data_IF_314496724425
#
_entry.id   IF_314496724425
#
_cell.length_a   1.000
_cell.length_b   1.000
_cell.length_c   1.000
_cell.angle_alpha   90.00
_cell.angle_beta   90.00
_cell.angle_gamma   90.00
#
_symmetry.space_group_name_H-M   'P 1'
#
loop_
_entity.id
_entity.type
_entity.pdbx_description
1 polymer ?
#
# COMPACT_ATOMS: atom_id res chain seq x y z
N UNK A 1 2.16 0.84 -24.06
CA UNK A 1 1.54 -0.10 -23.03
C UNK A 1 2.67 -1.19 -22.60
N UNK A 2 3.58 -1.27 -23.50
CA UNK A 2 4.70 -2.57 -23.39
C UNK A 2 5.90 -2.11 -22.46
N UNK A 3 6.20 -0.93 -23.25
CA UNK A 3 7.51 0.06 -22.27
C UNK A 3 7.01 0.03 -20.16
N UNK A 4 5.63 0.77 -20.30
CA UNK A 4 4.92 0.83 -18.77
C UNK A 4 5.50 -0.73 -17.74
N UNK A 5 4.96 -1.37 -18.78
CA UNK A 5 4.75 -2.62 -17.83
C UNK A 5 6.11 -3.07 -17.77
N UNK A 6 7.21 -2.46 -18.12
CA UNK A 6 8.18 -3.05 -18.20
C UNK A 6 9.67 -2.28 -16.87
N UNK A 7 8.92 -1.09 -17.18
CA UNK A 7 9.46 -0.05 -16.40
C UNK A 7 8.67 0.00 -14.43
N UNK A 8 7.76 -0.52 -15.26
CA UNK A 8 6.98 -1.24 -13.54
C UNK A 8 8.08 -2.48 -13.01
N UNK A 9 7.99 -3.81 -13.72
CA UNK A 9 8.53 -4.52 -13.12
C UNK A 9 10.32 -4.02 -12.91
N UNK A 10 10.90 -3.40 -13.49
CA UNK A 10 12.36 -2.75 -13.73
C UNK A 10 12.22 -2.19 -12.08
N UNK A 11 11.08 -1.21 -11.70
CA UNK A 11 11.00 -1.06 -10.38
C UNK A 11 10.64 -1.50 -8.86
N UNK A 12 9.57 -3.25 -9.44
CA UNK A 12 9.65 -3.25 -8.65
C UNK A 12 10.68 -4.55 -8.05
N UNK A 13 11.31 -4.45 -9.18
CA UNK A 13 12.55 -5.76 -8.86
C UNK A 13 14.15 -4.70 -7.93
N UNK A 14 14.46 -3.28 -8.60
CA UNK A 14 15.22 -2.17 -7.89
C UNK A 14 14.63 -2.17 -6.27
N UNK A 15 12.95 -2.22 -5.87
CA UNK A 15 12.81 -2.42 -4.63
C UNK A 15 12.75 -3.94 -3.98
N UNK A 16 12.57 -4.21 -4.36
CA UNK A 16 13.75 -5.76 -3.96
C UNK A 16 14.76 -5.80 -3.52
N UNK A 17 15.48 -5.72 -4.74
CA UNK A 17 16.76 -5.67 -3.99
C UNK A 17 17.72 -4.66 -2.88
N UNK A 18 17.05 -3.36 -2.58
CA UNK A 18 16.88 -2.81 -1.47
C UNK A 18 16.30 -3.05 -0.93
N UNK A 19 15.23 -3.44 -1.03
CA UNK A 19 14.48 -3.96 0.64
C UNK A 19 15.08 -5.28 1.56
N UNK A 20 16.06 -5.62 0.61
CA UNK A 20 15.89 -7.10 1.45
C UNK A 20 17.88 -6.71 1.52
N UNK A 21 18.52 -6.13 1.10
CA UNK A 21 19.60 -5.38 1.98
C UNK A 21 19.52 -4.88 2.71
N UNK A 22 18.14 -3.66 3.48
CA UNK A 22 17.82 -2.92 4.81
C UNK A 22 17.36 -4.12 5.20
N UNK A 23 16.42 -5.31 4.99
CA UNK A 23 16.05 -6.62 5.68
C UNK A 23 17.68 -7.47 6.79
N UNK A 24 18.18 -7.69 5.63
CA UNK A 24 19.25 -7.86 6.04
C UNK A 24 20.58 -7.48 7.36
N UNK A 25 20.66 -6.19 7.22
CA UNK A 25 21.29 -5.51 8.24
C UNK A 25 20.60 -5.47 9.09
N UNK A 26 18.96 -5.16 9.46
CA UNK A 26 18.55 -5.00 11.03
C UNK A 26 18.40 -6.33 11.09
N UNK A 27 18.19 -7.50 10.67
CA UNK A 27 18.20 -9.17 11.08
C UNK A 27 19.50 -8.85 11.95
N UNK A 28 20.96 -9.18 11.33
CA UNK A 28 22.11 -9.33 11.73
C UNK A 28 22.44 -8.14 12.90
N UNK A 29 22.26 -6.70 12.49
CA UNK A 29 22.45 -5.90 14.11
C UNK A 29 21.17 -5.76 14.90
N UNK A 30 20.00 -6.97 15.02
CA UNK A 30 19.35 -6.62 15.70
C UNK A 30 19.22 -8.46 16.36
N UNK A 31 19.98 -9.41 16.07
CA UNK A 31 19.90 -10.81 15.75
C UNK A 31 18.44 -11.33 16.08
N UNK A 32 18.02 -11.13 14.97
CA UNK A 32 16.52 -11.73 14.55
C UNK A 32 16.95 -12.56 13.31
N UNK A 33 16.25 -13.81 13.53
CA UNK A 33 16.22 -14.49 12.53
C UNK A 33 15.14 -14.40 11.19
N UNK A 34 15.28 -14.96 10.39
CA UNK A 34 14.07 -14.63 9.13
C UNK A 34 12.85 -15.24 9.51
N UNK A 35 12.97 -16.31 10.25
CA UNK A 35 11.74 -17.25 10.78
C UNK A 35 10.98 -16.77 11.79
N UNK A 36 11.47 -15.25 12.45
CA UNK A 36 10.84 -14.92 13.27
C UNK A 36 10.03 -13.86 13.14
N UNK A 37 9.98 -13.28 11.81
CA UNK A 37 9.52 -12.11 11.09
C UNK A 37 7.63 -12.27 11.13
N UNK A 38 7.23 -13.64 10.60
CA UNK A 38 5.85 -13.80 10.88
C UNK A 38 5.45 -13.78 12.25
N UNK A 39 5.95 -13.94 13.76
CA UNK A 39 5.73 -14.07 14.78
C UNK A 39 5.65 -12.60 15.22
N UNK A 40 7.03 -11.76 15.18
CA UNK A 40 6.87 -10.23 15.58
C UNK A 40 5.61 -9.34 14.94
N UNK A 41 5.18 -9.91 13.34
CA UNK A 41 3.73 -9.15 12.38
C UNK A 41 2.99 -9.22 13.40
N UNK A 42 2.92 -11.02 13.33
CA UNK A 42 1.56 -11.21 14.79
C UNK A 42 1.31 -10.72 15.61
N UNK A 43 2.37 -10.60 16.41
CA UNK A 43 2.11 -9.58 17.95
C UNK A 43 1.93 -8.02 17.44
N UNK A 44 2.52 -7.13 16.33
CA UNK A 44 2.16 -5.82 16.60
C UNK A 44 0.96 -5.90 15.80
N UNK A 45 0.13 -7.07 14.92
CA UNK A 45 -1.01 -7.09 14.23
C UNK A 45 -2.18 -7.02 15.45
N UNK A 46 -1.85 -8.23 16.04
CA UNK A 46 -2.87 -8.39 17.42
C UNK A 46 -3.17 -6.95 18.53
N UNK A 47 -1.97 -6.27 18.89
CA UNK A 47 -2.10 -5.56 19.32
C UNK A 47 -2.07 -4.47 18.98
N UNK A 48 -2.44 -4.07 17.60
CA UNK A 48 -3.43 -2.95 16.62
C UNK A 48 -4.79 -3.34 16.85
N UNK A 49 -5.08 -4.67 16.69
CA UNK A 49 -6.72 -4.96 16.92
C UNK A 49 -7.02 -4.40 17.85
N UNK A 50 -6.58 -4.89 18.80
CA UNK A 50 -7.11 -4.70 19.97
C UNK A 50 -7.21 -2.84 20.68
N UNK A 51 -6.96 -2.29 19.89
CA UNK A 51 -6.61 -0.61 19.83
C UNK A 51 -7.35 -0.33 19.06
N UNK A 52 -7.29 -0.49 18.02
CA UNK A 52 -8.77 -0.06 17.18
C UNK A 52 -10.04 0.31 17.37
N UNK A 53 -10.66 -0.75 17.83
CA UNK A 53 -12.24 -0.38 18.39
C UNK A 53 -12.31 0.67 19.70
N UNK A 54 -11.73 1.15 20.13
CA UNK A 54 -11.59 1.46 21.81
C UNK A 54 -11.38 3.63 21.02
N UNK A 55 -12.52 3.75 21.85
CA UNK A 55 -12.57 5.51 21.93
C UNK A 55 -12.25 5.79 23.52
N UNK A 56 -11.34 6.78 23.47
CA UNK A 56 -10.78 7.56 24.59
C UNK A 56 -11.44 8.28 25.32
N UNK A 57 -11.71 7.99 26.69
CA UNK A 57 -12.25 8.92 27.70
C UNK A 57 -11.45 9.14 28.71
N UNK A 58 -11.95 10.27 29.55
CA UNK A 58 -10.92 10.57 30.71
C UNK A 58 -10.71 9.54 31.51
N UNK A 59 -11.61 8.04 31.57
CA UNK A 59 -11.25 7.26 32.16
C UNK A 59 -10.67 5.76 31.50
N UNK A 60 -10.26 6.03 30.63
CA UNK A 60 -9.08 5.33 29.93
C UNK A 60 -8.15 4.78 30.50
N UNK A 61 -8.17 3.61 30.66
CA UNK A 61 -7.41 2.75 31.39
C UNK A 61 -5.48 3.34 30.64
N UNK A 62 -4.84 3.04 31.67
CA UNK A 62 -3.13 3.60 31.01
C UNK A 62 -2.51 2.87 30.08
N UNK A 63 -2.54 1.32 30.77
CA UNK A 63 -2.26 0.05 29.21
C UNK A 63 -2.94 0.87 27.98
N UNK A 64 -4.19 1.07 28.13
CA UNK A 64 -5.07 1.11 26.54
C UNK A 64 -4.12 2.61 26.27
N UNK A 65 -4.21 3.76 26.88
CA UNK A 65 -3.66 4.70 26.41
C UNK A 65 -1.99 4.96 25.68
N UNK A 66 -1.29 3.65 26.45
CA UNK A 66 -0.25 3.56 26.21
C UNK A 66 0.00 2.77 24.57
N UNK A 67 -1.07 1.50 24.57
CA UNK A 67 -1.53 0.75 23.39
C UNK A 67 -1.66 2.32 22.07
N UNK A 68 -2.85 2.74 22.78
CA UNK A 68 -2.96 4.00 21.51
C UNK A 68 -1.96 5.15 20.97
N UNK A 69 -1.26 5.25 22.27
CA UNK A 69 0.37 5.82 21.82
C UNK A 69 1.24 5.31 20.62
N UNK A 70 1.14 4.29 20.84
CA UNK A 70 2.17 3.19 19.84
C UNK A 70 1.58 3.21 18.75
N UNK A 71 0.23 2.89 18.42
CA UNK A 71 -0.42 2.87 17.16
C UNK A 71 -0.13 4.32 16.26
N UNK A 72 -0.32 5.34 17.16
CA UNK A 72 -0.40 6.74 16.54
C UNK A 72 1.11 6.95 16.18
N UNK A 73 2.33 6.63 16.69
CA UNK A 73 3.50 6.30 16.21
C UNK A 73 3.61 5.70 14.78
N UNK A 74 3.57 4.39 14.70
CA UNK A 74 3.40 3.69 13.66
C UNK A 74 2.03 4.35 12.57
N UNK A 75 0.77 5.48 12.61
CA UNK A 75 0.36 5.68 12.01
C UNK A 75 1.30 7.19 11.36
N UNK A 76 2.04 8.01 12.03
CA UNK A 76 2.61 8.86 12.08
C UNK A 76 3.74 8.93 10.63
N UNK A 77 4.75 7.40 11.17
CA UNK A 77 5.63 6.93 10.20
C UNK A 77 4.98 6.54 8.91
N UNK A 78 4.02 5.80 9.12
CA UNK A 78 3.57 5.76 7.71
C UNK A 78 2.99 6.39 6.85
N UNK A 79 1.99 7.29 7.34
CA UNK A 79 1.87 8.50 6.52
C UNK A 79 2.49 9.43 6.11
N UNK A 80 3.96 10.02 6.85
CA UNK A 80 5.31 10.11 6.70
C UNK A 80 5.87 9.83 5.35
N UNK A 81 5.93 8.18 5.14
CA UNK A 81 6.50 7.59 4.41
C UNK A 81 5.64 7.97 2.97
N UNK A 82 3.80 7.89 2.85
CA UNK A 82 2.84 8.00 1.77
C UNK A 82 3.41 9.33 1.53
N UNK A 83 3.36 10.45 2.12
CA UNK A 83 3.53 11.28 1.92
C UNK A 83 4.49 11.76 0.39
N UNK A 84 5.85 10.98 1.55
CA UNK A 84 6.97 11.22 0.33
C UNK A 84 7.19 10.32 -0.85
N UNK A 85 6.82 8.91 -0.46
CA UNK A 85 6.53 7.99 -1.80
C UNK A 85 5.79 8.01 -3.16
N UNK A 86 4.50 8.29 -2.35
CA UNK A 86 3.17 7.93 -2.59
C UNK A 86 2.28 8.91 -3.38
N UNK A 87 2.28 9.97 -3.01
CA UNK A 87 1.49 11.16 -3.28
C UNK A 87 1.82 12.05 -4.30
N UNK A 88 1.18 11.28 -5.16
CA UNK A 88 1.32 11.88 -6.64
C UNK A 88 0.77 12.64 -7.17
N UNK A 89 -0.57 13.44 -6.77
CA UNK A 89 -1.02 14.94 -6.98
C UNK A 89 -0.97 15.48 -5.25
N UNK A 90 -1.52 16.93 -5.46
CA UNK A 90 -1.45 17.79 -5.15
C UNK A 90 -2.86 17.58 -3.75
N UNK A 91 -3.90 17.33 -4.23
CA UNK A 91 -5.01 16.69 -3.59
C UNK A 91 -5.02 15.73 -2.40
N UNK A 92 -4.19 14.50 -2.89
CA UNK A 92 -3.83 13.50 -1.87
C UNK A 92 -2.84 14.05 -0.78
N UNK A 93 -1.71 14.69 -1.23
CA UNK A 93 -0.57 14.92 -0.58
C UNK A 93 -1.03 16.02 0.58
N UNK A 94 -2.01 16.73 0.02
CA UNK A 94 -3.18 17.80 1.35
C UNK A 94 -3.76 17.04 2.11
N UNK A 95 -4.49 15.80 1.81
CA UNK A 95 -5.62 15.26 3.02
C UNK A 95 -4.18 13.99 3.55
N UNK A 96 -2.90 13.77 2.95
CA UNK A 96 -2.29 12.96 3.91
C UNK A 96 -1.50 14.12 5.22
N UNK A 97 -1.01 15.57 4.87
CA UNK A 97 -0.86 16.04 5.84
C UNK A 97 -1.99 16.61 6.75
N UNK A 98 -2.94 16.87 6.70
CA UNK A 98 -3.76 16.82 7.05
C UNK A 98 -4.38 15.76 8.09
N UNK A 99 -4.02 14.28 7.76
CA UNK A 99 -4.20 13.20 8.79
C UNK A 99 -3.34 13.13 9.65
N UNK A 100 -1.52 13.55 9.21
CA UNK A 100 -0.24 13.79 10.09
C UNK A 100 -0.92 14.91 11.50
N UNK A 101 -1.09 15.75 10.75
CA UNK A 101 -1.41 16.92 11.82
C UNK A 101 -2.36 16.51 12.65
N UNK A 102 -3.63 15.90 12.29
CA UNK A 102 -4.66 15.35 13.20
C UNK A 102 -4.02 14.22 14.38
N UNK A 103 -3.29 13.08 13.60
CA UNK A 103 -2.68 12.35 14.60
C UNK A 103 -1.51 12.87 15.34
N UNK A 104 -0.23 14.08 14.96
CA UNK A 104 0.32 14.13 15.66
C UNK A 104 -0.61 15.11 17.20
N UNK A 105 -1.52 15.89 16.98
CA UNK A 105 -2.11 16.23 17.54
C UNK A 105 -3.20 15.88 18.29
N UNK A 106 -3.52 14.51 18.53
CA UNK A 106 -4.21 13.16 19.05
C UNK A 106 -3.22 12.62 20.31
N UNK A 107 -1.71 12.24 19.48
CA UNK A 107 -0.51 11.93 20.20
C UNK A 107 0.04 12.97 21.28
N UNK A 108 0.34 14.17 20.83
CA UNK A 108 -0.29 14.92 21.88
C UNK A 108 -0.58 15.27 23.29
N UNK A 109 -1.98 14.81 22.97
CA UNK A 109 -2.94 15.22 24.05
C UNK A 109 -3.62 13.61 24.47
N UNK A 110 -2.93 12.51 24.36
CA UNK A 110 -2.46 11.06 24.87
C UNK A 110 -0.86 11.13 25.91
N UNK A 111 -0.34 11.88 25.40
CA UNK A 111 0.80 12.31 25.80
C UNK A 111 0.68 12.97 27.42
N UNK A 112 -0.07 14.28 26.92
CA UNK A 112 -0.42 14.82 28.63
C UNK A 112 -1.31 14.03 29.47
N UNK A 113 -2.17 13.20 28.65
CA UNK A 113 -3.08 12.52 29.34
C UNK A 113 -2.30 11.42 30.42
N UNK A 114 -1.54 10.53 29.74
CA UNK A 114 -0.73 9.51 30.59
C UNK A 114 0.17 10.29 31.43
N UNK A 115 0.83 11.37 31.09
CA UNK A 115 1.95 12.32 31.74
C UNK A 115 0.70 12.73 33.31
N UNK A 116 -0.01 13.13 33.22
CA UNK A 116 -1.15 12.86 34.30
C UNK A 116 -1.81 12.11 35.15
N UNK A 117 -1.77 10.87 34.37
CA UNK A 117 -2.22 9.40 35.30
C UNK A 117 -1.24 9.12 36.09
N UNK A 118 -0.33 9.11 35.22
CA UNK A 118 0.79 8.01 36.06
C UNK A 118 2.10 9.18 36.43
N UNK A 119 2.41 9.65 37.50
CA UNK A 119 3.75 10.76 37.93
C UNK A 119 4.65 10.20 37.71
N UNK A 120 5.15 9.12 37.84
CA UNK A 120 6.49 8.04 37.31
C UNK A 120 6.48 7.70 36.04
N UNK A 121 5.75 8.45 34.96
CA UNK A 121 6.05 8.49 33.87
C UNK A 121 5.91 9.71 33.21
N UNK A 122 7.08 10.22 33.10
CA UNK A 122 7.18 11.48 32.02
C UNK A 122 7.52 10.92 30.66
N UNK A 123 7.13 11.29 30.22
CA UNK A 123 6.97 11.08 28.20
C UNK A 123 6.78 12.66 27.50
N UNK A 124 8.36 12.66 27.24
CA UNK A 124 8.65 13.44 25.84
C UNK A 124 7.96 13.80 24.53
N UNK A 125 7.62 14.41 23.91
CA UNK A 125 7.04 14.13 22.69
C UNK A 125 8.61 14.05 21.80
N UNK A 126 9.72 13.75 22.02
CA UNK A 126 11.29 13.83 21.70
C UNK A 126 10.97 11.95 21.41
N UNK A 127 10.94 11.53 22.46
CA UNK A 127 10.66 10.47 22.85
C UNK A 127 10.04 9.40 22.11
N UNK A 128 8.76 10.16 22.24
CA UNK A 128 8.12 9.46 21.22
C UNK A 128 7.72 9.21 19.86
N UNK A 129 8.48 10.71 19.20
CA UNK A 129 9.08 10.48 18.41
C UNK A 129 10.42 9.16 17.39
N UNK A 130 10.82 9.30 18.17
CA UNK A 130 11.75 8.73 18.07
C UNK A 130 11.42 6.92 18.06
N UNK A 131 10.44 6.63 18.98
CA UNK A 131 9.63 5.72 18.98
C UNK A 131 10.40 4.79 20.34
N UNK A 132 10.69 5.61 21.70
CA UNK A 132 11.34 5.33 22.58
C UNK A 132 9.86 5.21 23.33
N UNK A 133 9.30 4.13 24.45
CA UNK A 133 8.29 4.07 25.05
C UNK A 133 8.82 3.70 26.60
N UNK A 134 8.98 4.71 27.35
CA UNK A 134 9.27 3.94 28.69
C UNK A 134 8.81 2.83 29.63
N UNK A 135 7.65 2.62 29.07
CA UNK A 135 7.32 1.15 29.54
C UNK A 135 7.74 -0.10 28.79
N UNK A 136 8.03 0.45 27.73
CA UNK A 136 9.36 -1.03 27.36
C UNK A 136 10.07 -1.39 28.03
N UNK A 137 10.87 -1.17 29.37
CA UNK A 137 12.29 -1.69 29.66
C UNK A 137 11.69 -2.33 30.88
N UNK A 138 10.13 -2.24 31.16
CA UNK A 138 9.16 -2.43 32.36
C UNK A 138 8.38 -3.47 31.85
N UNK A 139 8.65 -4.27 30.69
CA UNK A 139 7.82 -5.48 30.01
C UNK A 139 7.69 -6.77 30.44
N UNK A 140 6.85 -7.19 31.48
CA UNK A 140 7.21 -8.60 31.68
C UNK A 140 7.42 -9.54 30.57
N UNK A 141 8.55 -10.18 30.42
CA UNK A 141 9.26 -11.66 29.96
C UNK A 141 7.91 -12.23 29.39
N UNK A 142 6.81 -12.19 29.85
CA UNK A 142 5.55 -13.47 29.90
C UNK A 142 5.23 -12.52 28.92
N UNK A 143 4.92 -11.46 28.41
CA UNK A 143 4.25 -10.95 27.52
C UNK A 143 4.72 -10.27 25.94
N UNK A 144 5.33 -10.92 26.14
CA UNK A 144 6.47 -10.95 24.18
C UNK A 144 7.05 -12.39 23.82
N UNK A 145 7.03 -12.29 23.15
CA UNK A 145 8.15 -13.18 22.89
C UNK A 145 9.53 -13.04 22.13
N UNK A 146 9.99 -11.57 22.06
CA UNK A 146 10.79 -10.91 22.11
C UNK A 146 11.06 -9.51 23.02
N UNK A 147 11.52 -10.07 24.17
CA UNK A 147 11.46 -8.72 25.18
C UNK A 147 12.66 -8.18 24.88
N UNK A 148 13.93 -8.72 24.21
CA UNK A 148 15.08 -7.72 23.94
C UNK A 148 14.73 -6.25 22.91
N UNK A 149 13.52 -6.73 21.84
CA UNK A 149 13.24 -6.10 20.61
C UNK A 149 12.03 -4.60 21.31
N UNK A 150 13.10 -3.31 20.73
CA UNK A 150 11.90 -2.21 21.30
C UNK A 150 11.22 -2.01 20.41
N UNK A 151 9.54 -1.50 20.42
CA UNK A 151 8.43 -1.57 19.63
C UNK A 151 9.18 -0.75 18.41
N UNK A 152 9.75 0.09 18.09
CA UNK A 152 10.08 0.67 16.99
C UNK A 152 11.23 0.07 16.05
N UNK A 153 11.73 -1.08 16.57
CA UNK A 153 12.46 -1.93 16.04
C UNK A 153 11.74 -3.09 15.46
N UNK A 154 11.05 -3.69 16.08
CA UNK A 154 9.47 -4.91 15.45
C UNK A 154 8.75 -4.25 14.34
N UNK A 155 8.52 -2.49 14.41
CA UNK A 155 7.78 -2.47 13.39
C UNK A 155 9.19 -2.30 12.39
N UNK A 156 10.21 -1.52 12.98
CA UNK A 156 10.49 -1.51 11.61
C UNK A 156 11.30 -2.79 10.58
N UNK A 157 11.79 -3.62 11.50
CA UNK A 157 11.55 -4.89 10.37
C UNK A 157 10.71 -5.74 9.80
N UNK A 158 9.30 -5.68 10.93
CA UNK A 158 8.08 -5.62 9.75
C UNK A 158 7.95 -4.70 8.67
N UNK A 159 7.74 -3.69 8.77
CA UNK A 159 7.37 -2.83 7.25
C UNK A 159 8.42 -3.12 6.28
N UNK A 160 9.83 -3.47 6.87
CA UNK A 160 11.25 -3.42 5.18
C UNK A 160 10.45 -4.91 4.98
N UNK A 161 10.43 -5.93 6.17
CA UNK A 161 9.88 -7.27 5.26
C UNK A 161 8.22 -7.38 4.77
N UNK A 162 7.80 -6.65 4.84
CA UNK A 162 6.41 -6.18 4.31
C UNK A 162 6.38 -5.53 2.93
N UNK A 163 7.26 -4.40 3.02
CA UNK A 163 7.95 -3.76 1.55
C UNK A 163 8.20 -4.70 0.76
N UNK A 164 9.23 -6.14 0.88
CA UNK A 164 9.89 -7.06 0.31
C UNK A 164 8.57 -7.80 -0.19
N UNK A 165 7.44 -8.88 0.73
CA UNK A 165 7.01 -9.53 0.15
C UNK A 165 5.56 -8.51 -1.21
N UNK A 166 5.52 -7.31 -0.96
CA UNK A 166 4.99 -6.21 -1.64
C UNK A 166 5.62 -6.27 -3.24
N UNK A 167 6.67 -5.81 -3.00
CA UNK A 167 7.22 -5.73 -3.83
C UNK A 167 7.46 -6.96 -5.11
N UNK A 168 7.65 -8.35 -4.12
CA UNK A 168 7.50 -9.72 -4.86
C UNK A 168 6.29 -9.91 -5.50
N UNK A 169 5.04 -9.70 -4.64
CA UNK A 169 3.86 -9.35 -5.17
C UNK A 169 3.50 -8.39 -6.63
N UNK A 170 4.35 -7.54 -6.60
CA UNK A 170 4.21 -6.44 -7.42
C UNK A 170 4.73 -6.95 -8.48
N UNK A 171 5.68 -7.85 -8.70
CA UNK A 171 6.82 -8.86 -9.99
C UNK A 171 6.08 -9.81 -10.43
N UNK A 172 5.04 -10.45 -9.64
CA UNK A 172 4.25 -11.60 -10.22
C UNK A 172 3.03 -10.91 -10.81
N UNK A 173 2.35 -9.85 -10.07
CA UNK A 173 1.29 -9.46 -11.31
C UNK A 173 1.28 -8.58 -11.89
N UNK A 174 2.39 -7.65 -12.16
CA UNK A 174 2.95 -7.09 -13.71
C UNK A 174 3.75 -8.62 -14.71
N UNK A 175 4.08 -9.33 -13.89
CA UNK A 175 4.79 -10.48 -15.62
C UNK A 175 2.87 -11.03 -15.96
N UNK A 176 2.06 -11.42 -14.87
CA UNK A 176 0.82 -12.09 -15.40
C UNK A 176 0.19 -10.92 -16.56
N UNK A 177 0.14 -9.63 -15.71
CA UNK A 177 -0.56 -8.19 -17.18
C UNK A 177 0.37 -8.32 -18.50
N UNK A 178 1.80 -9.26 -18.57
CA UNK A 178 2.77 -8.98 -19.48
C UNK A 178 1.75 -9.91 -20.41
N UNK A 179 1.57 -10.99 -19.22
CA UNK A 179 0.91 -12.34 -20.49
C UNK A 179 -0.38 -11.47 -20.72
N UNK A 180 -1.14 -11.68 -19.83
CA UNK A 180 -2.78 -11.42 -20.36
C UNK A 180 -2.53 -9.88 -21.69
N UNK A 181 -1.98 -9.16 -21.74
CA UNK A 181 -1.60 -7.70 -22.88
C UNK A 181 -1.19 -8.87 -24.05
N UNK A 182 -0.16 -9.77 -24.29
CA UNK A 182 0.11 -10.52 -25.41
C UNK A 182 -1.40 -11.61 -25.62
N UNK A 183 -1.99 -12.03 -24.69
CA UNK A 183 -2.77 -12.96 -25.30
C UNK A 183 -3.89 -12.29 -25.55
N UNK A 184 -4.20 -11.12 -25.00
CA UNK A 184 -5.74 -10.33 -25.40
C UNK A 184 -5.09 -9.69 -26.95
N UNK A 185 -3.69 -9.54 -27.41
CA UNK A 185 -3.52 -9.25 -28.82
C UNK A 185 -3.85 -9.90 -29.70
N UNK A 186 -3.46 -11.66 -29.30
CA UNK A 186 -3.06 -12.47 -29.80
C UNK A 186 -4.93 -12.97 -29.90
N UNK A 187 -5.64 -12.98 -29.31
CA UNK A 187 -6.99 -13.43 -29.45
C UNK A 187 -8.13 -12.16 -30.37
N UNK A 188 -7.35 -10.60 -30.31
CA UNK A 188 -7.99 -10.16 -31.26
C UNK A 188 -7.24 -10.02 -32.48
N UNK A 189 -6.29 -10.23 -32.88
CA UNK A 189 -5.49 -10.88 -34.05
C UNK A 189 -6.79 -12.36 -34.91
N UNK A 190 -6.63 -13.12 -34.20
CA UNK A 190 -7.65 -14.40 -34.32
C UNK A 190 -8.96 -13.93 -34.25
N UNK A 191 -9.99 -13.03 -33.74
CA UNK A 191 -11.12 -12.76 -34.58
C UNK A 191 -10.86 -11.99 -35.61
N UNK A 192 -9.95 -11.58 -36.02
CA UNK A 192 -9.96 -10.20 -37.74
C UNK A 192 -9.57 -11.69 -38.21
N UNK A 193 -9.21 -12.58 -38.65
CA UNK A 193 -9.36 -13.72 -39.40
C UNK A 193 -9.93 -13.85 -40.11
N UNK A 194 -11.23 -14.21 -39.88
CA UNK A 194 -12.83 -14.48 -40.05
C UNK A 194 -13.11 -13.68 -41.02
N UNK A 195 -13.25 -11.94 -40.37
CA UNK A 195 -13.48 -10.94 -41.54
C UNK A 195 -12.72 -10.73 -42.79
N UNK A 196 -11.20 -11.53 -43.11
CA UNK A 196 -10.28 -11.32 -43.51
C UNK A 196 -10.38 -12.40 -44.44
N UNK A 197 -11.02 -13.74 -44.08
CA UNK A 197 -11.43 -14.94 -44.98
C UNK A 197 -12.85 -14.87 -45.71
N UNK A 198 -13.90 -13.75 -45.40
CA UNK A 198 -14.99 -14.55 -45.47
C UNK A 198 -15.32 -14.07 -47.15
N UNK A 199 -15.45 -15.02 -47.52
CA UNK A 199 -15.76 -14.71 -49.23
C UNK A 199 -17.13 -14.24 -49.75
N UNK A 200 -17.68 -13.95 -48.68
CA UNK A 200 -19.18 -12.82 -48.77
C UNK A 200 -18.70 -11.65 -49.83
N UNK A 201 -19.32 -11.58 -51.01
CA UNK A 201 -19.60 -10.58 -51.83
C UNK A 201 -18.73 -9.71 -52.37
N UNK A 202 -18.39 -10.08 -54.00
CA UNK A 202 -17.63 -8.85 -54.82
C UNK A 202 -17.85 -7.75 -54.09
N UNK A 203 -19.25 -7.02 -53.14
CA UNK A 203 -18.92 -5.35 -53.93
C UNK A 203 -17.94 -5.03 -53.00
N UNK A 204 -17.89 -3.53 -53.52
CA UNK A 204 -16.95 -2.72 -52.97
C UNK A 204 -16.09 -2.79 -51.68
N UNK A 205 -18.04 -2.50 -51.03
CA UNK A 205 -17.68 -2.45 -49.19
C UNK A 205 -16.94 -3.73 -48.82
N UNK A 206 -17.51 -4.85 -49.25
CA UNK A 206 -16.69 -6.28 -48.83
C UNK A 206 -14.85 -6.50 -48.64
N UNK A 207 -14.61 -5.58 -50.07
CA UNK A 207 -12.52 -5.42 -50.14
C UNK A 207 -12.62 -4.35 -49.39
N UNK A 208 -12.91 -3.46 -48.83
CA UNK A 208 -13.14 -2.50 -48.04
C UNK A 208 -12.60 -3.32 -46.56
N UNK A 209 -13.57 -4.03 -46.41
CA UNK A 209 -14.00 -4.89 -44.85
C UNK A 209 -12.27 -5.49 -44.82
N UNK A 210 -11.99 -6.52 -46.00
CA UNK A 210 -10.99 -7.24 -45.54
C UNK A 210 -9.15 -6.50 -45.93
N UNK A 211 -9.31 -5.39 -46.33
CA UNK A 211 -8.01 -4.83 -46.56
C UNK A 211 -8.05 -3.93 -45.06
N UNK A 212 -8.95 -3.43 -44.65
CA UNK A 212 -9.24 -3.09 -43.04
C UNK A 212 -8.83 -3.77 -42.26
N UNK A 213 -9.24 -5.27 -42.65
CA UNK A 213 -8.93 -6.82 -41.59
C UNK A 213 -7.35 -6.80 -41.74
N UNK A 214 -6.91 -6.87 -42.88
CA UNK A 214 -5.38 -7.45 -43.03
C UNK A 214 -4.57 -6.40 -42.53
N UNK A 215 -5.10 -5.26 -42.60
CA UNK A 215 -3.70 -3.57 -42.28
C UNK A 215 -3.72 -3.87 -40.67
N UNK A 216 -4.99 -4.03 -39.90
CA UNK A 216 -5.14 -4.05 -38.61
C UNK A 216 -4.56 -5.38 -38.03
N UNK A 217 -4.64 -6.70 -38.29
CA UNK A 217 -3.70 -7.92 -38.31
C UNK A 217 -2.55 -7.63 -38.03
N UNK A 218 -1.98 -7.06 -39.73
CA UNK A 218 -0.20 -6.85 -39.70
C UNK A 218 0.11 -5.85 -38.70
N UNK A 219 -0.29 -4.71 -38.25
CA UNK A 219 -0.42 -3.92 -36.79
C UNK A 219 -0.54 -4.40 -35.89
N UNK A 220 -1.04 -5.45 -35.32
CA UNK A 220 -1.11 -6.26 -34.40
C UNK A 220 -0.21 -7.16 -34.02
N UNK A 221 0.15 -7.91 -35.20
CA UNK A 221 1.92 -9.01 -35.56
C UNK A 221 2.88 -7.92 -35.08
N UNK A 222 3.00 -7.00 -35.88
CA UNK A 222 3.86 -6.32 -35.24
C UNK A 222 4.19 -5.62 -33.51
N UNK A 223 2.83 -5.20 -32.92
CA UNK A 223 2.58 -4.69 -31.47
C UNK A 223 3.00 -6.25 -30.97
N UNK A 224 2.98 -7.33 -31.25
CA UNK A 224 3.09 -8.59 -30.52
C UNK A 224 4.52 -8.39 -30.58
N UNK A 225 4.65 -9.08 -32.25
CA UNK A 225 6.42 -8.69 -31.75
C UNK A 225 7.49 -7.81 -30.62
N UNK A 226 7.04 -6.87 -31.32
CA UNK A 226 7.51 -5.50 -30.29
C UNK A 226 7.49 -5.93 -28.61
N UNK A 227 6.07 -6.50 -28.48
CA UNK A 227 6.38 -6.44 -26.89
C UNK A 227 6.55 -7.92 -26.45
N UNK A 228 6.73 -9.04 -26.78
CA UNK A 228 7.58 -10.11 -27.01
C UNK A 228 9.49 -9.40 -26.84
N UNK A 229 9.51 -9.02 -27.43
CA UNK A 229 10.89 -8.39 -27.60
C UNK A 229 11.25 -7.24 -25.92
N UNK A 230 10.50 -6.63 -25.94
CA UNK A 230 10.12 -5.61 -24.80
C UNK A 230 9.89 -6.62 -23.34
N UNK A 231 9.30 -7.38 -23.28
CA UNK A 231 8.95 -8.32 -21.92
C UNK A 231 10.11 -9.34 -22.15
N UNK A 232 11.30 -9.82 -23.13
CA UNK A 232 11.75 -10.69 -23.18
C UNK A 232 11.64 -12.01 -22.52
N UNK A 233 10.50 -12.22 -23.37
CA UNK A 233 9.25 -13.54 -23.70
C UNK A 233 9.48 -14.64 -25.02
N UNK A 234 10.06 -15.80 -24.65
CA UNK A 234 10.14 -16.48 -25.44
C UNK A 234 8.84 -16.82 -25.96
N UNK A 235 8.74 -17.28 -27.31
CA UNK A 235 7.30 -17.88 -27.90
C UNK A 235 6.49 -19.07 -27.49
N UNK A 236 7.63 -20.00 -27.13
CA UNK A 236 7.40 -21.68 -27.41
C UNK A 236 7.71 -21.58 -25.59
N UNK A 237 7.92 -21.41 -24.84
CA UNK A 237 7.91 -21.68 -23.03
C UNK A 237 7.55 -21.08 -21.96
N UNK A 238 7.02 -19.60 -22.21
CA UNK A 238 6.53 -19.19 -21.41
C UNK A 238 5.31 -18.62 -21.22
N UNK A 239 4.20 -19.60 -22.44
CA UNK A 239 2.60 -19.82 -22.16
C UNK A 239 2.31 -21.02 -21.75
N UNK A 240 3.12 -22.02 -21.72
CA UNK A 240 2.53 -23.10 -21.20
C UNK A 240 2.84 -23.34 -19.80
N UNK A 241 3.52 -22.77 -19.42
CA UNK A 241 3.76 -22.87 -17.64
C UNK A 241 3.20 -22.12 -17.34
N UNK A 242 2.14 -20.89 -17.45
CA UNK A 242 1.53 -19.86 -16.98
C UNK A 242 -0.24 -20.31 -16.86
N UNK A 243 -0.24 -21.27 -17.68
CA UNK A 243 -2.20 -22.01 -17.30
C UNK A 243 -1.89 -22.94 -16.79
N UNK A 244 -1.03 -23.10 -15.64
CA UNK A 244 -1.51 -23.85 -14.78
C UNK A 244 -1.46 -23.22 -13.04
N UNK A 245 -0.86 -21.75 -13.42
CA UNK A 245 -1.54 -20.84 -12.11
C UNK A 245 -2.46 -20.62 -11.55
N UNK A 246 -3.47 -20.55 -12.53
CA UNK A 246 -5.00 -20.09 -12.55
C UNK A 246 -5.75 -21.00 -11.80
N UNK A 247 -5.33 -22.20 -11.71
CA UNK A 247 -6.28 -23.18 -11.14
C UNK A 247 -6.65 -23.67 -9.90
N UNK A 248 -5.34 -22.85 -9.13
CA UNK A 248 -5.31 -23.54 -7.45
C UNK A 248 -5.09 -22.57 -6.36
N UNK A 249 -5.69 -22.09 -5.88
CA UNK A 249 -6.07 -21.49 -4.38
C UNK A 249 -5.85 -19.51 -4.80
N UNK A 250 -6.81 -19.20 -5.36
CA UNK A 250 -7.64 -17.58 -4.92
C UNK A 250 -9.23 -17.77 -4.92
N UNK A 251 -9.32 -18.88 -3.96
CA UNK A 251 -10.74 -18.82 -3.07
C UNK A 251 -10.46 -18.49 -2.21
N UNK A 252 -9.91 -17.28 -1.69
CA UNK A 252 -9.71 -16.24 -0.76
C UNK A 252 -11.01 -15.13 -0.78
N UNK A 253 -12.21 -15.81 -0.71
CA UNK A 253 -13.34 -13.82 -0.63
C UNK A 253 -12.69 -13.35 -0.05
N UNK A 254 -11.98 -12.57 -0.27
CA UNK A 254 -11.89 -11.34 0.18
C UNK A 254 -12.72 -10.44 -0.38
N UNK A 255 -14.32 -11.06 0.72
CA UNK A 255 -15.25 -9.90 0.68
C UNK A 255 -14.84 -8.38 1.23
N UNK A 256 -14.70 -7.64 0.26
CA UNK A 256 -14.29 -6.04 0.54
C UNK A 256 -15.79 -5.80 0.69
N UNK A 257 -16.33 -6.41 2.19
CA UNK A 257 -17.34 -5.48 2.46
C UNK A 257 -16.89 -3.86 2.15
N UNK A 258 -17.20 -3.15 1.13
CA UNK A 258 -17.35 -1.59 0.72
C UNK A 258 -18.38 -1.06 1.91
N UNK A 259 -18.17 -1.04 3.38
CA UNK A 259 -19.51 -0.23 4.38
C UNK A 259 -18.72 0.94 3.10
N UNK A 260 -19.79 1.26 2.35
CA UNK A 260 -19.98 2.65 2.27
C UNK A 260 -21.10 2.98 3.18
N UNK A 261 -20.84 3.12 4.20
CA UNK A 261 -20.93 4.20 5.50
C UNK A 261 -21.40 5.80 4.93
N UNK A 262 -22.33 6.00 3.70
CA UNK A 262 -22.90 7.21 3.94
C UNK A 262 -23.13 7.94 5.13
N UNK A 263 -21.74 8.94 5.64
CA UNK A 263 -21.97 9.96 6.90
C UNK A 263 -22.18 11.65 5.80
N UNK A 264 -23.45 11.35 4.86
CA UNK A 264 -23.42 12.68 4.40
C UNK A 264 -24.39 13.04 5.65
N UNK A 265 -23.98 14.23 6.09
CA UNK A 265 -24.74 15.04 6.75
C UNK A 265 -24.46 15.24 8.30
N UNK A 266 -23.16 16.46 8.40
CA UNK A 266 -23.25 17.35 9.57
C UNK A 266 -22.05 17.83 9.37
N UNK A 267 -21.78 19.01 8.79
CA UNK A 267 -20.43 19.79 8.72
C UNK A 267 -20.66 21.27 7.94
N UNK A 268 -22.18 21.47 7.66
CA UNK A 268 -22.38 22.48 6.56
C UNK A 268 -23.06 24.18 7.18
N UNK A 269 -22.28 23.70 9.20
CA UNK A 269 -23.06 25.05 9.53
C UNK A 269 -21.99 25.28 10.43
N UNK A 270 -20.57 26.02 10.67
CA UNK A 270 -20.29 26.33 10.97
C UNK A 270 -18.96 27.18 10.61
N UNK A 271 -19.47 28.11 9.36
CA UNK A 271 -18.18 29.06 9.02
C UNK A 271 -19.71 30.23 8.02
N UNK A 272 -20.49 31.03 9.26
CA UNK A 272 -20.93 31.91 9.62
C UNK A 272 -21.01 33.11 10.26
N UNK A 273 -20.30 33.54 10.57
CA UNK A 273 -20.27 34.35 12.41
C UNK A 273 -19.23 35.14 12.42
N UNK A 274 -18.52 35.94 11.67
CA UNK A 274 -17.12 36.54 12.21
C UNK A 274 -16.58 37.50 11.34
N UNK A 275 -17.28 37.80 10.41
CA UNK A 275 -16.91 39.09 9.95
C UNK A 275 -17.77 40.44 9.43
N UNK A 276 -17.99 40.83 10.72
CA UNK A 276 -18.32 42.37 10.93
C UNK A 276 -18.21 43.16 12.12
N UNK A 277 -17.19 43.85 11.73
CA UNK A 277 -17.16 45.57 13.32
C UNK A 277 -15.84 45.73 13.21
N UNK A 278 -14.84 46.02 12.32
CA UNK A 278 -13.98 47.32 12.10
C UNK A 278 -14.53 48.35 11.48
N UNK A 279 -15.25 49.20 11.92
CA UNK A 279 -15.82 50.71 11.47
C UNK A 279 -14.93 51.59 12.18
N UNK A 280 -14.10 52.31 11.78
CA UNK A 280 -13.25 53.53 12.06
C UNK A 280 -13.92 54.56 13.23
N UNK A 281 -13.36 54.83 14.23
CA UNK A 281 -13.46 56.18 14.72
C UNK A 281 -12.30 56.91 14.88
N UNK A 282 -11.92 58.28 13.89
CA UNK A 282 -11.14 59.13 13.99
C UNK A 282 -11.67 59.60 15.29
N UNK A 283 -11.24 60.45 16.12
CA UNK A 283 -10.93 61.74 16.65
C UNK A 283 -9.19 61.77 17.41
#
# INVERSE_FOLDING_TARGET
MPFLLRKKLERARKEIRESNVKLDELLQSKNIKYSDLPLIHNELERKAKETINQRRTKNTPVDKLRRMLEGYYVQLKTVAIKISKEAENSKTRTKMRRILTETKKKALETIELLNSKDEDLEIYYENFNKGVFPWEAAINENDTQFPTLSYADKYHVVDCWMLLQRANEEVILTKNEMINYVRFLTEKRSSLKQPAHSEEEDKAFGKGKRTMAHSEIERINSQIQLSLQIFNLNCNNDFSNFTHVTDSNYDTELEFETSEEETENSTTELYSSSEEQETLSSD
#
